data_IF_698043727592
#
_entry.id   IF_698043727592
#
_cell.length_a   1.000
_cell.length_b   1.000
_cell.length_c   1.000
_cell.angle_alpha   90.00
_cell.angle_beta   90.00
_cell.angle_gamma   90.00
#
_symmetry.space_group_name_H-M   'P 1'
#
loop_
_entity.id
_entity.type
_entity.pdbx_description
1 polymer ?
#
# COMPACT_ATOMS: atom_id res chain seq x y z
N UNK A 1 14.07 -18.09 2.10
CA UNK A 1 13.93 -16.47 2.36
C UNK A 1 12.63 -16.81 2.26
N UNK A 2 12.05 -16.31 3.57
CA UNK A 2 10.68 -16.22 4.79
C UNK A 2 10.45 -14.91 3.98
N UNK A 3 9.05 -15.19 3.39
CA UNK A 3 8.40 -13.67 2.80
C UNK A 3 7.63 -13.30 4.43
N UNK A 4 8.01 -12.06 4.11
CA UNK A 4 7.49 -11.17 5.17
C UNK A 4 5.97 -10.19 4.76
N UNK A 5 5.06 -10.61 5.73
CA UNK A 5 3.59 -10.01 4.96
C UNK A 5 3.15 -8.76 4.99
N UNK A 6 4.27 -7.78 5.61
CA UNK A 6 3.82 -6.23 4.85
C UNK A 6 4.28 -6.56 3.86
N UNK A 7 5.29 -6.51 3.26
CA UNK A 7 5.88 -6.51 1.55
C UNK A 7 4.90 -7.11 0.66
N UNK A 8 4.21 -8.22 0.82
CA UNK A 8 3.06 -8.81 0.19
C UNK A 8 2.00 -8.14 -0.01
N UNK A 9 1.72 -7.71 1.37
CA UNK A 9 0.44 -6.57 1.31
C UNK A 9 0.55 -5.41 0.40
N UNK A 10 1.75 -4.67 0.71
CA UNK A 10 1.72 -3.77 -0.09
C UNK A 10 1.81 -4.10 -1.28
N UNK A 11 2.79 -5.18 -1.97
CA UNK A 11 2.98 -4.69 -3.66
C UNK A 11 1.28 -5.75 -3.87
N UNK A 12 0.49 -6.56 -2.99
CA UNK A 12 -0.87 -6.89 -3.74
C UNK A 12 -1.52 -5.23 -4.05
N UNK A 13 -1.49 -4.87 -2.68
CA UNK A 13 -2.18 -3.32 -3.34
C UNK A 13 -2.00 -2.82 -4.00
N UNK A 14 -0.60 -2.28 -4.13
CA UNK A 14 0.04 -1.46 -5.30
C UNK A 14 -0.44 -1.88 -6.74
N UNK A 15 -0.29 -3.20 -6.70
CA UNK A 15 -0.68 -4.05 -8.19
C UNK A 15 -2.47 -3.96 -8.54
N UNK A 16 -2.84 -4.71 -7.52
CA UNK A 16 -4.63 -5.04 -7.67
C UNK A 16 -5.49 -3.84 -7.50
N UNK A 17 -4.52 -2.35 -6.47
CA UNK A 17 -6.40 -1.49 -6.49
C UNK A 17 -6.13 -0.63 -7.88
N UNK A 18 -4.89 -0.25 -8.48
CA UNK A 18 -4.49 0.11 -9.99
C UNK A 18 -5.25 -0.65 -11.16
N UNK A 19 -5.44 -1.95 -11.22
CA UNK A 19 -5.53 -2.84 -11.74
C UNK A 19 -7.34 -2.53 -12.14
N UNK A 20 -7.96 -2.82 -10.37
CA UNK A 20 -9.25 -3.14 -10.16
C UNK A 20 -10.16 -1.65 -10.90
N UNK A 21 -9.09 -0.36 -10.88
CA UNK A 21 -9.47 0.95 -11.19
C UNK A 21 -9.40 1.00 -12.60
N UNK A 22 -8.50 0.55 -13.29
CA UNK A 22 -8.81 -0.15 -14.78
C UNK A 22 -9.73 -0.90 -15.25
N UNK A 23 -10.20 -1.39 -14.38
CA UNK A 23 -11.05 -2.81 -15.28
C UNK A 23 -12.42 -1.98 -15.14
N UNK A 24 -12.91 -1.11 -13.72
CA UNK A 24 -13.85 -0.53 -13.77
C UNK A 24 -14.13 1.28 -14.63
N UNK A 25 -13.14 1.44 -14.86
CA UNK A 25 -13.13 2.83 -16.49
C UNK A 25 -13.24 1.46 -17.38
N UNK A 26 -12.74 0.32 -18.01
CA UNK A 26 -12.89 0.08 -19.20
C UNK A 26 -14.04 -0.66 -19.23
N UNK A 27 -14.79 -1.11 -18.20
CA UNK A 27 -16.46 -1.28 -18.08
C UNK A 27 -17.40 -0.22 -18.38
N UNK A 28 -16.74 0.97 -17.91
CA UNK A 28 -17.68 1.80 -17.97
C UNK A 28 -17.87 2.76 -19.45
N UNK A 29 -16.59 2.21 -19.94
CA UNK A 29 -16.41 3.04 -21.37
C UNK A 29 -16.77 2.49 -22.85
N UNK A 30 -17.05 0.78 -22.35
CA UNK A 30 -17.70 0.10 -23.49
C UNK A 30 -18.85 0.75 -23.64
N UNK A 31 -19.90 1.70 -22.75
CA UNK A 31 -21.05 1.98 -23.15
C UNK A 31 -21.35 3.13 -23.20
N UNK A 32 -20.09 3.72 -23.70
CA UNK A 32 -20.39 5.03 -24.10
C UNK A 32 -19.15 5.59 -25.38
N UNK A 33 -19.74 5.53 -26.66
CA UNK A 33 -19.10 5.88 -28.45
C UNK A 33 -18.17 4.73 -28.72
N UNK A 34 -19.32 3.75 -29.25
CA UNK A 34 -19.04 3.94 -31.11
C UNK A 34 -19.74 4.79 -31.50
N UNK A 35 -19.37 5.66 -32.15
CA UNK A 35 -19.39 6.40 -33.67
C UNK A 35 -18.19 7.80 -33.44
N UNK A 36 -17.69 7.66 -34.58
CA UNK A 36 -17.53 9.35 -35.53
C UNK A 36 -16.27 9.56 -35.37
N UNK A 37 -14.84 8.98 -34.77
CA UNK A 37 -13.68 9.64 -34.91
C UNK A 37 -13.15 9.42 -35.59
N UNK A 38 -11.99 9.27 -36.64
CA UNK A 38 -11.41 8.94 -37.65
C UNK A 38 -9.72 7.73 -37.02
N UNK A 39 -10.01 6.98 -37.41
CA UNK A 39 -8.42 5.95 -37.14
C UNK A 39 -7.50 6.59 -36.78
N UNK A 40 -6.88 7.53 -37.94
CA UNK A 40 -5.58 7.78 -37.14
C UNK A 40 -5.37 8.77 -35.91
N UNK A 41 -6.40 9.46 -35.75
CA UNK A 41 -6.32 10.35 -34.42
C UNK A 41 -6.93 9.43 -33.53
N UNK A 42 -7.93 8.16 -33.74
CA UNK A 42 -8.19 7.99 -32.61
C UNK A 42 -6.82 7.09 -31.97
N UNK A 43 -6.09 6.59 -33.24
CA UNK A 43 -4.79 5.65 -32.83
C UNK A 43 -3.45 6.52 -32.46
N UNK A 44 -3.86 7.60 -32.22
CA UNK A 44 -2.00 8.93 -31.79
C UNK A 44 -3.44 9.15 -30.54
N UNK A 45 -4.91 9.48 -30.64
CA UNK A 45 -5.11 9.61 -28.91
C UNK A 45 -4.80 8.28 -28.33
N UNK A 46 -5.21 7.03 -28.34
CA UNK A 46 -5.07 5.95 -27.72
C UNK A 46 -3.12 5.97 -27.47
N UNK A 47 -2.43 6.31 -28.15
CA UNK A 47 -1.02 6.10 -27.69
C UNK A 47 -0.93 7.05 -26.62
N UNK A 48 -0.99 8.33 -26.92
CA UNK A 48 -1.02 9.42 -25.94
C UNK A 48 -1.37 9.24 -24.86
N UNK A 49 -2.96 8.87 -25.02
CA UNK A 49 -3.90 8.66 -23.77
C UNK A 49 -3.33 7.26 -22.95
N UNK A 50 -2.73 6.27 -23.63
CA UNK A 50 -1.63 5.30 -23.26
C UNK A 50 -0.82 5.39 -22.39
N UNK A 51 -0.01 6.64 -22.77
CA UNK A 51 1.53 6.63 -22.21
C UNK A 51 0.87 7.87 -20.67
N UNK A 52 0.06 8.55 -20.93
CA UNK A 52 -0.68 9.53 -19.88
C UNK A 52 -0.94 8.31 -18.80
N UNK A 53 -2.29 7.47 -19.40
CA UNK A 53 -2.76 6.46 -18.75
C UNK A 53 -1.99 6.27 -18.05
N UNK A 54 -0.61 5.20 -17.83
CA UNK A 54 0.23 4.67 -17.86
C UNK A 54 1.19 5.55 -16.58
N UNK A 55 1.08 6.50 -16.69
CA UNK A 55 1.77 7.83 -16.32
C UNK A 55 1.16 7.51 -14.11
N UNK A 56 -0.43 7.75 -14.94
CA UNK A 56 -1.46 7.89 -13.83
C UNK A 56 -1.43 6.79 -13.00
N UNK A 57 -1.51 5.38 -13.58
CA UNK A 57 -1.54 4.15 -13.25
C UNK A 57 -0.63 4.08 -12.07
N UNK A 58 1.14 4.53 -12.53
CA UNK A 58 2.47 3.84 -11.57
C UNK A 58 2.27 5.31 -10.35
N UNK A 59 1.40 6.08 -10.87
CA UNK A 59 1.73 7.34 -9.82
C UNK A 59 0.59 6.69 -8.54
N UNK A 60 -0.92 6.55 -9.18
CA UNK A 60 -1.61 5.75 -8.13
C UNK A 60 -0.98 4.23 -7.30
N UNK A 61 -0.50 3.38 -8.29
CA UNK A 61 0.37 2.30 -7.26
C UNK A 61 1.33 2.99 -6.33
N UNK A 62 2.00 4.10 -6.64
CA UNK A 62 3.01 4.31 -5.79
C UNK A 62 2.05 5.05 -4.14
N UNK A 63 0.88 5.88 -4.68
CA UNK A 63 0.58 6.22 -3.69
C UNK A 63 -0.15 4.88 -2.48
N UNK A 64 -0.79 4.24 -2.98
CA UNK A 64 -1.08 3.25 -2.76
C UNK A 64 -0.42 2.21 -2.20
N UNK A 65 0.95 2.02 -2.43
CA UNK A 65 1.87 1.63 -1.56
C UNK A 65 2.30 2.27 -0.21
N UNK A 66 2.68 3.68 -0.43
CA UNK A 66 2.41 4.42 0.66
C UNK A 66 1.53 4.73 1.62
N UNK A 67 0.28 4.50 1.13
CA UNK A 67 -0.91 4.84 2.27
C UNK A 67 -0.86 3.11 2.58
N UNK A 68 -0.78 2.31 2.34
CA UNK A 68 -0.44 1.01 2.48
C UNK A 68 0.20 0.76 3.70
N UNK A 69 1.61 1.14 3.32
CA UNK A 69 2.90 0.90 4.91
C UNK A 69 2.19 1.92 5.63
N UNK A 70 1.46 2.93 5.59
CA UNK A 70 1.37 3.89 6.67
C UNK A 70 0.20 2.95 7.56
N UNK A 71 -0.71 2.38 6.90
CA UNK A 71 -2.10 1.63 7.53
C UNK A 71 -1.35 0.65 8.19
N UNK A 72 -0.61 -0.55 7.82
CA UNK A 72 0.19 -1.33 8.38
C UNK A 72 0.71 -0.65 9.51
N UNK A 73 1.89 0.10 9.98
CA UNK A 73 2.23 1.03 10.47
C UNK A 73 1.53 1.14 11.69
N UNK A 74 0.37 2.14 11.34
CA UNK A 74 -0.42 2.20 12.44
C UNK A 74 -1.53 0.90 12.74
N UNK A 75 -1.34 0.18 12.41
CA UNK A 75 -2.30 -0.74 12.70
C UNK A 75 -1.71 -2.04 14.14
N UNK A 76 -0.35 -2.15 13.55
CA UNK A 76 0.39 -2.84 14.62
C UNK A 76 1.21 -1.93 15.84
N UNK A 77 1.67 -0.38 15.37
CA UNK A 77 1.74 0.21 16.66
C UNK A 77 0.49 0.42 17.44
N UNK A 78 -0.97 0.30 17.41
CA UNK A 78 -2.29 0.69 17.85
C UNK A 78 -2.15 -1.11 18.54
N UNK A 79 -1.78 -2.38 17.60
CA UNK A 79 -1.70 -3.26 18.35
C UNK A 79 -0.57 -3.32 19.63
N UNK A 80 0.41 -3.04 19.66
CA UNK A 80 1.19 -2.93 20.44
C UNK A 80 0.86 -2.40 21.82
N UNK A 81 -0.09 -0.72 21.27
CA UNK A 81 -0.47 -0.01 22.63
C UNK A 81 -1.54 -0.70 23.06
N UNK A 82 -1.99 -1.46 22.85
CA UNK A 82 -3.53 -2.68 23.49
C UNK A 82 -2.41 -3.51 24.46
N UNK A 83 -1.93 -4.01 23.65
CA UNK A 83 -1.14 -4.81 24.45
C UNK A 83 -0.52 -4.90 25.32
N UNK A 84 0.19 -3.69 25.66
CA UNK A 84 0.93 -2.99 26.79
C UNK A 84 -0.26 -3.03 27.48
N UNK A 85 -1.14 -2.30 27.56
CA UNK A 85 -2.19 -1.52 28.65
C UNK A 85 -3.19 -2.76 28.94
N UNK A 86 -3.48 -4.02 28.31
CA UNK A 86 -4.04 -5.15 28.91
C UNK A 86 -3.30 -6.16 29.64
N UNK A 87 -1.92 -6.59 29.25
CA UNK A 87 -0.88 -7.22 29.87
C UNK A 87 0.30 -6.64 30.67
N UNK A 88 -0.07 -5.36 30.67
CA UNK A 88 1.19 -4.14 31.28
C UNK A 88 2.66 -4.98 31.13
N UNK A 89 2.83 -5.28 29.96
CA UNK A 89 4.27 -5.78 29.87
C UNK A 89 5.41 -4.75 29.96
N UNK A 90 6.24 -5.16 30.46
CA UNK A 90 7.63 -4.39 30.45
C UNK A 90 8.05 -4.23 29.31
N UNK A 91 8.70 -2.93 28.97
CA UNK A 91 9.44 -2.68 27.51
C UNK A 91 10.07 -3.51 26.64
N UNK A 92 11.00 -3.92 27.64
CA UNK A 92 11.90 -4.97 26.97
C UNK A 92 10.78 -6.55 26.51
N UNK A 93 9.91 -6.93 26.84
CA UNK A 93 9.27 -7.75 26.48
C UNK A 93 8.41 -7.16 25.14
N UNK A 94 8.07 -6.40 25.25
CA UNK A 94 7.49 -5.27 23.72
C UNK A 94 8.15 -4.93 22.91
N UNK A 95 9.65 -5.17 23.10
CA UNK A 95 10.37 -5.41 22.27
C UNK A 95 11.00 -6.50 21.36
N UNK A 96 10.60 -8.05 22.12
CA UNK A 96 10.79 -8.98 21.77
C UNK A 96 9.86 -9.56 21.11
N UNK A 97 8.76 -8.96 21.70
CA UNK A 97 7.35 -8.98 20.84
C UNK A 97 7.34 -8.52 19.22
N UNK A 98 8.08 -7.16 19.40
CA UNK A 98 8.08 -6.69 17.83
C UNK A 98 8.54 -7.32 16.73
N UNK A 99 9.71 -8.17 17.28
CA UNK A 99 11.42 -8.68 16.78
C UNK A 99 10.76 -10.35 16.66
N UNK A 100 9.18 -10.94 17.12
CA UNK A 100 8.65 -12.17 16.75
C UNK A 100 7.81 -11.90 15.53
N UNK A 101 7.30 -10.48 15.65
CA UNK A 101 6.78 -10.33 14.13
C UNK A 101 6.70 -10.63 12.69
N UNK A 102 6.08 -11.53 11.93
CA UNK A 102 6.40 -11.94 10.58
C UNK A 102 6.44 -10.68 9.66
N UNK A 103 6.89 -9.32 10.02
CA UNK A 103 6.95 -8.15 9.52
C UNK A 103 8.57 -8.08 8.65
N UNK A 104 8.91 -7.11 7.91
CA UNK A 104 9.81 -6.89 7.53
C UNK A 104 10.89 -5.80 8.40
N UNK A 105 11.96 -5.95 8.29
CA UNK A 105 13.28 -5.20 9.07
C UNK A 105 12.96 -3.72 9.53
N UNK A 106 12.98 -2.99 8.08
CA UNK A 106 12.29 -1.97 8.12
C UNK A 106 11.22 -1.58 8.97
N UNK A 107 10.25 -1.88 8.67
CA UNK A 107 8.76 -2.00 9.63
C UNK A 107 9.37 -2.22 10.94
N UNK A 108 10.15 -3.18 11.64
CA UNK A 108 10.29 -3.34 13.39
C UNK A 108 11.73 -2.16 13.59
N UNK A 109 12.16 -1.62 12.69
CA UNK A 109 12.86 -0.52 13.32
C UNK A 109 11.95 0.58 13.29
N UNK A 110 10.96 0.78 12.51
CA UNK A 110 10.01 1.92 12.75
C UNK A 110 9.20 1.90 13.79
N UNK A 111 8.97 0.26 14.01
CA UNK A 111 7.96 0.70 15.85
C UNK A 111 8.45 0.26 16.59
N UNK A 112 9.85 -0.06 17.07
CA UNK A 112 10.57 -0.14 18.10
C UNK A 112 11.04 1.39 18.24
N UNK A 113 11.52 1.97 17.23
CA UNK A 113 11.71 3.42 17.61
C UNK A 113 10.84 4.43 17.75
N UNK A 114 9.57 4.48 17.45
CA UNK A 114 8.05 4.74 17.21
C UNK A 114 7.97 4.61 18.81
N UNK A 115 8.23 3.23 19.79
CA UNK A 115 7.67 2.68 20.79
C UNK A 115 8.77 3.46 21.38
N UNK A 116 10.14 3.37 21.77
CA UNK A 116 10.79 3.73 22.31
C UNK A 116 10.44 5.87 22.80
N UNK A 117 10.60 6.31 21.25
CA UNK A 117 10.42 8.04 21.30
C UNK A 117 9.13 8.60 22.67
N UNK A 118 8.24 7.53 22.11
CA UNK A 118 6.76 7.91 22.94
C UNK A 118 6.55 7.56 24.56
N UNK A 119 7.45 6.70 24.99
CA UNK A 119 7.57 6.22 26.34
C UNK A 119 9.09 7.29 27.03
N UNK A 120 9.90 7.40 26.54
CA UNK A 120 10.89 8.07 26.77
C UNK A 120 11.34 9.37 26.68
N UNK A 121 10.19 10.23 26.27
CA UNK A 121 9.97 11.11 25.86
C UNK A 121 8.24 11.70 26.38
#
# INVERSE_FOLDING_TARGET
MMIKIDVIFNYFIALTIPKLIFLTIKWTSTSKSRNLVSTSLKDASFELGMEEGVGVFVFLGLLFYNISNRLITMCFSSKIRRDRKQNKLLTKQILEQIDSYPISKSLKYKLKSAYIIQYYY
#
